data_IF_981617798625
#
_entry.id   IF_981617798625
#
_cell.length_a   1.000
_cell.length_b   1.000
_cell.length_c   1.000
_cell.angle_alpha   90.00
_cell.angle_beta   90.00
_cell.angle_gamma   90.00
#
_symmetry.space_group_name_H-M   'P 1'
#
loop_
_entity.id
_entity.type
_entity.pdbx_description
1 polymer ?
#
# COMPACT_ATOMS: atom_id res chain seq x y z
N UNK A 1 -3.52 17.33 -13.01
CA UNK A 1 -4.59 15.98 -12.14
C UNK A 1 -4.17 15.97 -10.45
N UNK A 2 -4.67 17.24 -10.09
CA UNK A 2 -3.93 16.98 -8.50
C UNK A 2 -5.52 17.26 -7.59
N UNK A 3 -6.19 16.33 -7.85
CA UNK A 3 -7.37 16.46 -7.69
C UNK A 3 -7.54 15.41 -6.21
N UNK A 4 -8.03 15.88 -5.09
CA UNK A 4 -8.60 14.86 -4.15
C UNK A 4 -7.33 14.06 -2.70
N UNK A 5 -6.19 14.45 -3.31
CA UNK A 5 -5.24 14.05 -2.08
C UNK A 5 -4.53 14.47 -1.29
N UNK A 6 -4.50 16.15 -1.65
CA UNK A 6 -4.05 17.38 -0.77
C UNK A 6 -4.24 17.31 0.48
N UNK A 7 -5.94 17.21 0.88
CA UNK A 7 -6.76 17.40 1.69
C UNK A 7 -6.31 16.99 3.02
N UNK A 8 -6.34 15.44 2.79
CA UNK A 8 -6.26 14.35 3.45
C UNK A 8 -4.63 14.66 4.15
N UNK A 9 -3.53 15.00 3.11
CA UNK A 9 -2.23 15.02 3.72
C UNK A 9 -1.75 16.30 4.34
N UNK A 10 -2.61 17.57 4.16
CA UNK A 10 -2.45 18.80 4.85
C UNK A 10 -2.79 18.55 6.14
N UNK A 11 -4.17 17.78 6.39
CA UNK A 11 -5.06 17.67 7.85
C UNK A 11 -4.25 17.14 8.06
N UNK A 12 -3.47 15.84 8.39
CA UNK A 12 -2.67 14.76 8.89
C UNK A 12 -1.47 15.97 9.72
N UNK A 13 -0.67 16.86 8.16
CA UNK A 13 0.35 17.34 8.92
C UNK A 13 -0.30 18.72 10.03
N UNK A 14 -0.79 19.08 10.25
CA UNK A 14 -1.83 19.75 10.90
C UNK A 14 -1.98 19.53 12.14
N UNK A 15 -2.94 18.05 11.80
CA UNK A 15 -3.55 17.78 13.33
C UNK A 15 -1.87 16.88 14.24
N UNK A 16 -1.18 16.11 12.82
CA UNK A 16 0.36 15.52 14.09
C UNK A 16 1.32 17.08 14.82
N UNK A 17 1.05 17.86 13.89
CA UNK A 17 1.96 19.39 14.74
C UNK A 17 1.51 19.77 15.68
N UNK A 18 -0.06 19.56 15.66
CA UNK A 18 -0.72 19.77 17.08
C UNK A 18 -0.61 19.45 18.28
N UNK A 19 -0.37 17.70 17.63
CA UNK A 19 -0.49 16.36 18.59
C UNK A 19 0.81 16.16 19.14
N UNK A 20 1.68 16.52 18.68
CA UNK A 20 3.39 16.86 19.08
C UNK A 20 3.74 17.27 19.62
N UNK A 21 3.02 18.73 20.07
CA UNK A 21 3.02 19.98 20.76
C UNK A 21 2.60 19.40 21.73
N UNK A 22 1.36 18.72 22.26
CA UNK A 22 0.96 18.09 23.41
C UNK A 22 2.15 17.22 24.33
N UNK A 23 2.20 16.23 23.66
CA UNK A 23 3.52 15.09 24.13
C UNK A 23 4.30 14.58 22.31
N UNK A 24 5.43 14.35 22.87
CA UNK A 24 6.35 13.58 21.88
C UNK A 24 5.99 12.21 21.25
N UNK A 25 4.89 11.69 21.91
CA UNK A 25 4.57 10.37 21.78
C UNK A 25 2.79 10.26 21.10
N UNK A 26 1.98 11.52 21.16
CA UNK A 26 1.03 11.74 20.40
C UNK A 26 1.03 12.31 19.05
N UNK A 27 0.93 11.05 18.33
CA UNK A 27 1.10 11.44 16.86
C UNK A 27 -0.65 11.33 16.01
N UNK A 28 -1.08 11.66 14.98
CA UNK A 28 -2.22 11.87 14.57
C UNK A 28 -1.81 10.57 13.67
N UNK A 29 -3.08 9.88 12.81
CA UNK A 29 -2.99 8.42 12.59
C UNK A 29 -3.88 8.78 11.27
N UNK A 30 -3.87 9.07 10.31
CA UNK A 30 -5.13 9.12 9.11
C UNK A 30 -5.49 7.53 9.03
N UNK A 31 -6.79 7.45 8.19
CA UNK A 31 -7.28 5.82 7.96
C UNK A 31 -5.78 4.76 7.39
N UNK A 32 -5.53 5.62 6.36
CA UNK A 32 -4.38 4.33 6.09
C UNK A 32 -3.04 3.98 7.14
N UNK A 33 -2.50 5.07 7.83
CA UNK A 33 -1.87 4.82 8.84
C UNK A 33 -2.15 4.11 10.04
N UNK A 34 -3.10 4.48 10.01
CA UNK A 34 -3.86 3.55 11.75
C UNK A 34 -4.00 2.00 10.86
N UNK A 35 -4.09 1.89 9.88
CA UNK A 35 -4.23 0.26 9.02
C UNK A 35 -2.81 0.24 9.06
N UNK A 36 -1.71 0.58 8.59
CA UNK A 36 -0.70 0.36 8.41
C UNK A 36 -0.01 0.00 10.09
N UNK A 37 -0.25 0.90 11.01
CA UNK A 37 -0.05 0.67 12.54
C UNK A 37 -0.37 -0.85 12.98
N UNK A 38 -1.48 -0.86 12.40
CA UNK A 38 -2.32 -2.29 12.95
C UNK A 38 -1.98 -3.46 12.66
N UNK A 39 -1.78 -3.75 11.25
CA UNK A 39 -1.06 -4.69 10.85
C UNK A 39 0.60 -4.50 11.37
N UNK A 40 1.26 -3.97 11.68
CA UNK A 40 2.36 -4.04 11.97
C UNK A 40 2.64 -4.92 13.40
N UNK A 41 1.38 -4.12 14.43
CA UNK A 41 1.17 -4.96 15.61
C UNK A 41 0.46 -5.91 16.19
N UNK A 42 -0.03 -6.36 15.08
CA UNK A 42 -1.13 -7.39 14.89
C UNK A 42 0.19 -8.35 14.49
N UNK A 43 0.98 -8.05 13.64
CA UNK A 43 2.10 -9.07 13.01
C UNK A 43 1.76 -10.18 11.83
N UNK A 44 0.25 -9.71 11.41
CA UNK A 44 -0.68 -9.91 10.35
C UNK A 44 -0.68 -9.24 9.42
N UNK A 45 0.16 -9.45 8.59
CA UNK A 45 -0.13 -8.52 7.31
C UNK A 45 -1.13 -9.48 5.94
N UNK A 46 -2.21 -9.05 6.59
CA UNK A 46 -3.20 -9.81 5.31
C UNK A 46 -2.86 -9.26 4.16
N UNK A 47 -2.51 -9.99 3.06
CA UNK A 47 -2.30 -9.52 1.67
C UNK A 47 -1.39 -10.54 0.52
N UNK A 48 -0.89 -10.48 -0.91
CA UNK A 48 -0.75 -11.73 -0.97
C UNK A 48 1.04 -12.30 -0.82
N UNK A 49 1.35 -11.71 -0.42
CA UNK A 49 3.11 -11.69 0.11
C UNK A 49 3.89 -11.66 -0.98
N UNK A 50 3.33 -10.55 -1.44
CA UNK A 50 4.73 -10.14 -2.63
C UNK A 50 5.14 -8.36 -2.43
N UNK A 51 6.19 -8.85 -2.34
CA UNK A 51 6.97 -7.03 -2.46
C UNK A 51 6.75 -6.31 -3.91
N UNK A 52 6.39 -5.29 -3.95
CA UNK A 52 5.56 -4.41 -5.21
C UNK A 52 6.90 -3.29 -5.18
N UNK A 53 7.43 -2.83 -6.38
CA UNK A 53 8.10 -1.61 -6.73
C UNK A 53 7.72 -1.34 -8.09
N UNK A 54 7.89 0.06 -7.96
CA UNK A 54 7.57 0.57 -9.21
C UNK A 54 8.50 1.09 -10.19
N UNK A 55 8.33 0.51 -11.56
CA UNK A 55 9.94 0.49 -12.31
C UNK A 55 8.91 0.63 -13.78
N UNK A 56 9.23 1.65 -14.63
CA UNK A 56 8.58 2.06 -15.89
C UNK A 56 7.09 2.19 -15.85
N UNK A 57 6.97 2.72 -14.62
CA UNK A 57 4.92 2.86 -14.62
C UNK A 57 4.28 1.52 -14.45
N UNK A 58 5.03 0.61 -14.18
CA UNK A 58 4.80 -0.49 -13.84
C UNK A 58 4.86 -0.99 -12.48
N UNK A 59 4.05 -1.89 -11.69
CA UNK A 59 4.39 -2.21 -10.38
C UNK A 59 5.04 -4.05 -10.66
N UNK A 60 6.30 -3.80 -10.57
CA UNK A 60 6.88 -5.15 -10.91
C UNK A 60 7.15 -6.08 -9.64
N UNK A 61 7.19 -7.11 -9.19
CA UNK A 61 7.55 -7.85 -8.12
C UNK A 61 8.83 -7.92 -7.98
N UNK A 62 9.42 -7.38 -6.99
CA UNK A 62 10.62 -7.12 -6.36
C UNK A 62 11.29 -8.81 -5.31
N UNK A 63 10.44 -9.14 -4.93
CA UNK A 63 10.57 -10.40 -4.18
C UNK A 63 8.90 -11.02 -3.68
N UNK A 64 8.92 -12.46 -2.99
CA UNK A 64 7.79 -13.29 -2.81
C UNK A 64 8.23 -13.13 -1.69
N UNK A 65 7.28 -13.66 -0.06
CA UNK A 65 7.54 -13.83 0.71
C UNK A 65 7.36 -15.43 1.16
N UNK A 66 8.80 -15.77 1.66
CA UNK A 66 9.06 -17.06 1.22
C UNK A 66 7.71 -18.35 2.45
N UNK A 67 6.96 -19.21 1.46
CA UNK A 67 5.98 -19.97 2.25
C UNK A 67 4.67 -18.50 2.20
N UNK A 68 4.84 -17.53 1.58
CA UNK A 68 3.40 -16.67 1.31
C UNK A 68 2.56 -16.89 0.39
N UNK A 69 1.34 -17.04 0.59
CA UNK A 69 0.41 -16.91 -0.88
C UNK A 69 0.79 -17.15 -2.22
N UNK A 70 1.65 -16.30 -2.40
CA UNK A 70 1.54 -15.52 -4.18
C UNK A 70 3.18 -16.96 -4.37
N UNK A 71 3.66 -17.00 -3.32
CA UNK A 71 5.10 -18.24 -3.76
C UNK A 71 4.08 -19.78 -4.02
N UNK A 72 3.23 -20.10 -2.53
CA UNK A 72 2.68 -21.12 -2.79
C UNK A 72 2.00 -21.44 -4.37
N UNK A 73 1.10 -20.65 -4.54
CA UNK A 73 0.20 -20.07 -5.64
C UNK A 73 1.21 -20.98 -7.16
N UNK A 74 2.43 -19.85 -6.91
CA UNK A 74 3.51 -20.33 -8.19
C UNK A 74 3.22 -19.81 -9.62
N UNK A 75 1.98 -19.21 -9.58
CA UNK A 75 0.86 -18.41 -10.68
C UNK A 75 2.68 -16.70 -10.72
N UNK A 76 3.10 -16.61 -9.70
CA UNK A 76 3.47 -15.34 -9.75
C UNK A 76 5.20 -15.30 -9.50
N UNK A 77 5.91 -14.88 -10.10
CA UNK A 77 7.59 -14.77 -10.00
C UNK A 77 8.24 -13.49 -9.64
N UNK A 78 9.23 -13.52 -9.29
CA UNK A 78 10.06 -12.09 -9.18
C UNK A 78 10.40 -11.84 -10.55
N UNK A 79 9.88 -10.37 -10.82
CA UNK A 79 10.64 -10.11 -12.01
C UNK A 79 8.66 -9.38 -12.94
N UNK A 80 8.15 -10.19 -12.63
CA UNK A 80 6.49 -10.00 -13.27
C UNK A 80 6.27 -8.95 -12.95
N UNK A 81 5.84 -8.73 -14.47
CA UNK A 81 4.90 -7.07 -14.09
C UNK A 81 3.64 -6.85 -13.95
N UNK A 82 2.77 -6.72 -12.88
CA UNK A 82 1.54 -6.34 -12.77
C UNK A 82 0.76 -5.05 -13.93
N UNK A 83 -0.23 -5.33 -14.98
CA UNK A 83 -0.66 -4.45 -15.86
C UNK A 83 -2.39 -4.11 -15.10
N UNK A 84 -2.55 -5.14 -14.54
CA UNK A 84 -4.15 -5.16 -14.20
C UNK A 84 -4.50 -5.91 -12.71
N UNK A 85 -5.59 -5.46 -11.86
CA UNK A 85 -5.88 -6.07 -10.60
C UNK A 85 -7.60 -6.02 -10.23
N UNK A 86 -7.61 -7.05 -9.65
CA UNK A 86 -9.94 -7.19 -10.28
C UNK A 86 -9.92 -8.00 -8.49
N UNK A 87 -10.81 -7.21 -8.45
CA UNK A 87 -11.21 -7.00 -6.52
C UNK A 87 -12.65 -8.32 -6.75
N UNK A 88 -12.27 -9.73 -6.38
CA UNK A 88 -13.45 -10.76 -6.56
C UNK A 88 -14.01 -11.01 -8.14
N UNK A 89 -15.41 -11.13 -8.17
CA UNK A 89 -15.73 -11.19 -9.93
C UNK A 89 -15.84 -10.16 -10.59
N UNK A 90 -15.50 -8.89 -10.38
CA UNK A 90 -15.60 -7.44 -10.77
C UNK A 90 -14.24 -7.85 -12.33
N UNK A 91 -14.55 -6.64 -12.98
CA UNK A 91 -13.29 -6.61 -14.15
C UNK A 91 -12.23 -5.71 -13.61
N UNK A 92 -11.30 -6.29 -14.25
CA UNK A 92 -9.52 -5.89 -14.51
C UNK A 92 -9.62 -4.53 -14.01
N UNK A 93 -9.33 -3.44 -13.40
CA UNK A 93 -9.06 -1.97 -13.22
C UNK A 93 -7.43 -2.05 -13.67
N UNK A 94 -7.20 -1.74 -15.09
CA UNK A 94 -5.81 -1.40 -15.29
C UNK A 94 -5.33 -0.34 -14.54
N UNK A 95 -3.81 -1.15 -13.75
CA UNK A 95 -2.82 -0.73 -12.91
C UNK A 95 -1.79 0.65 -13.55
N UNK A 96 -1.39 0.50 -14.86
CA UNK A 96 0.09 1.13 -15.49
C UNK A 96 -0.18 2.67 -15.16
N UNK A 97 0.78 3.49 -15.07
CA UNK A 97 0.99 4.40 -14.23
C UNK A 97 0.24 4.96 -13.48
N UNK A 98 -0.14 3.62 -12.29
CA UNK A 98 -0.95 4.02 -10.97
C UNK A 98 0.32 4.26 -10.36
N UNK A 99 0.26 5.53 -9.00
CA UNK A 99 1.06 4.99 -7.55
C UNK A 99 0.86 3.70 -7.04
N UNK A 100 1.79 3.68 -6.49
CA UNK A 100 1.80 1.96 -5.61
C UNK A 100 1.07 2.10 -4.87
N UNK A 101 0.47 3.21 -3.98
CA UNK A 101 -0.32 3.04 -2.82
C UNK A 101 -1.36 3.09 -2.98
N UNK A 102 -2.04 3.52 -4.62
CA UNK A 102 -3.36 2.78 -5.06
C UNK A 102 -3.39 1.08 -5.74
N UNK A 103 -2.34 0.90 -6.04
CA UNK A 103 -2.32 -0.66 -6.04
C UNK A 103 -2.94 -1.47 -5.19
N UNK A 104 -1.74 -0.74 -4.08
CA UNK A 104 -1.66 -2.23 -2.43
C UNK A 104 -2.83 -1.69 -1.63
#
# INVERSE_FOLDING_TARGET
>A
TVHEEDKNEQVKLYLDALAQTYDPHSEYLSKADLKNFSINMGLSLVGIGAMLRTEDGYAKIESLVPGGPAQVDGRLKVGDRITAVAQGLIDYVDVREMRLDKVV
#
